data_IF_281365241753
#
_entry.id   IF_281365241753
#
_cell.length_a   1.000
_cell.length_b   1.000
_cell.length_c   1.000
_cell.angle_alpha   90.00
_cell.angle_beta   90.00
_cell.angle_gamma   90.00
#
_symmetry.space_group_name_H-M   'P 1'
#
loop_
_entity.id
_entity.type
_entity.pdbx_description
1 polymer ?
#
# COMPACT_ATOMS: atom_id res chain seq x y z
N UNK A 1 -1.83 -9.95 8.61
CA UNK A 1 -0.97 -8.50 8.01
C UNK A 1 -1.78 -7.67 7.22
N UNK A 2 -2.10 -6.79 7.57
CA UNK A 2 -2.79 -5.46 6.70
C UNK A 2 -1.90 -5.03 6.32
N UNK A 3 -1.63 -4.26 5.31
CA UNK A 3 -0.26 -3.70 4.52
C UNK A 3 -0.80 -2.58 3.51
N UNK A 4 0.03 -1.20 3.52
CA UNK A 4 -0.74 -0.49 2.75
C UNK A 4 0.69 -0.10 1.80
N UNK A 5 0.48 -0.05 0.80
CA UNK A 5 1.47 0.34 -0.26
C UNK A 5 0.76 2.33 -0.76
N UNK A 6 2.16 3.02 -0.35
CA UNK A 6 2.05 4.34 -0.95
C UNK A 6 2.99 4.18 -1.78
N UNK A 7 2.60 4.94 -3.22
CA UNK A 7 3.28 5.22 -4.26
C UNK A 7 2.40 5.81 -5.53
N UNK A 8 2.93 6.60 -6.06
CA UNK A 8 2.25 7.95 -6.64
C UNK A 8 2.48 7.14 -8.00
N UNK A 9 3.25 6.38 -8.50
CA UNK A 9 3.45 5.64 -10.14
C UNK A 9 2.03 4.56 -9.88
N UNK A 10 1.50 4.51 -10.80
CA UNK A 10 0.38 3.27 -10.89
C UNK A 10 1.58 1.79 -11.51
N UNK A 11 2.46 2.21 -12.61
CA UNK A 11 2.92 0.84 -12.62
C UNK A 11 3.95 0.20 -11.20
N UNK A 12 4.52 1.22 -10.40
CA UNK A 12 4.90 0.76 -9.02
C UNK A 12 4.13 0.08 -7.90
N UNK A 13 2.89 0.87 -8.10
CA UNK A 13 1.47 0.11 -7.10
C UNK A 13 1.69 -1.32 -7.86
N UNK A 14 1.39 -1.69 -9.42
CA UNK A 14 1.36 -2.70 -9.73
C UNK A 14 2.00 -3.71 -9.67
N UNK A 15 3.37 -3.39 -9.50
CA UNK A 15 4.87 -4.25 -9.02
C UNK A 15 4.72 -4.69 -7.94
N UNK A 16 4.34 -3.82 -6.62
CA UNK A 16 4.07 -3.74 -5.18
C UNK A 16 3.41 -4.82 -5.22
N UNK A 17 1.97 -4.67 -6.03
CA UNK A 17 1.04 -5.39 -5.20
C UNK A 17 1.11 -7.13 -5.90
N UNK A 18 1.85 -6.96 -7.16
CA UNK A 18 2.33 -8.46 -7.58
C UNK A 18 2.83 -9.12 -7.17
N UNK A 19 4.38 -8.37 -6.43
CA UNK A 19 5.39 -9.00 -5.28
C UNK A 19 4.58 -9.60 -4.03
N UNK A 20 3.41 -8.84 -3.60
CA UNK A 20 2.98 -8.84 -2.39
C UNK A 20 1.93 -10.49 -2.33
N UNK A 21 1.32 -10.16 -3.53
CA UNK A 21 0.47 -11.01 -3.75
C UNK A 21 1.72 -12.78 -4.60
N UNK A 22 2.40 -12.95 -4.41
CA UNK A 22 3.27 -13.79 -4.56
C UNK A 22 3.85 -14.44 -3.66
N UNK A 23 4.06 -13.18 -2.17
CA UNK A 23 4.56 -13.93 -1.36
C UNK A 23 3.11 -14.22 -0.08
N UNK A 24 2.16 -14.15 -0.49
CA UNK A 24 0.78 -14.87 0.23
C UNK A 24 0.09 -13.69 1.03
N UNK A 25 0.27 -11.83 0.48
CA UNK A 25 0.19 -10.84 1.45
C UNK A 25 -1.02 -10.35 -0.03
N UNK A 26 -1.97 -9.51 1.36
CA UNK A 26 -3.10 -8.54 0.10
C UNK A 26 -2.73 -7.54 0.80
N UNK A 27 -2.46 -6.14 -0.04
CA UNK A 27 -2.26 -4.88 0.14
C UNK A 27 -3.22 -3.69 -0.23
N UNK A 28 -3.51 -2.86 0.78
CA UNK A 28 -3.96 -1.70 -0.06
C UNK A 28 -3.22 -0.58 -0.27
N UNK A 29 -3.93 -0.34 -1.73
CA UNK A 29 -2.79 1.13 -2.36
C UNK A 29 -3.27 2.50 -2.56
N UNK A 30 -2.56 3.38 -1.80
CA UNK A 30 -2.64 5.41 -1.64
C UNK A 30 -2.11 5.78 -2.77
N UNK A 31 -2.47 6.49 -3.22
CA UNK A 31 -1.15 7.57 -4.34
C UNK A 31 -1.11 8.39 -4.19
N UNK A 32 -1.10 9.14 -2.97
CA UNK A 32 -0.76 10.08 -2.10
C UNK A 32 -0.25 9.84 -0.42
N UNK A 33 0.18 10.59 -0.26
CA UNK A 33 -0.02 11.45 1.22
C UNK A 33 -1.57 11.56 1.79
N UNK A 34 -2.35 12.14 1.41
CA UNK A 34 -3.96 12.15 1.83
C UNK A 34 -4.54 10.88 2.29
N UNK A 35 -4.48 10.19 0.90
CA UNK A 35 -5.10 8.68 0.40
C UNK A 35 -4.53 8.03 1.58
N UNK A 36 -3.41 8.04 2.14
CA UNK A 36 -2.76 7.12 3.25
C UNK A 36 -3.12 7.49 4.75
N UNK A 37 -3.54 8.65 4.66
CA UNK A 37 -3.95 9.35 5.69
C UNK A 37 -5.53 8.81 6.15
N UNK A 38 -6.17 8.88 5.13
CA UNK A 38 -7.73 8.31 5.05
C UNK A 38 -7.61 7.02 5.39
N UNK A 39 -6.67 6.77 4.61
CA UNK A 39 -6.53 4.70 4.66
C UNK A 39 -6.41 4.28 6.53
N UNK A 40 -5.81 5.57 7.29
CA UNK A 40 -4.95 4.97 8.02
C UNK A 40 -6.30 5.32 9.29
N UNK A 41 -7.38 6.22 9.07
CA UNK A 41 -8.57 6.45 9.43
C UNK A 41 -9.14 5.80 9.40
N UNK A 42 -9.67 4.98 8.64
CA UNK A 42 -10.16 4.03 8.26
C UNK A 42 -10.08 2.59 8.99
N UNK A 43 -9.03 2.16 8.78
CA UNK A 43 -8.48 1.07 9.43
C UNK A 43 -7.02 1.05 10.20
N UNK A 44 -6.55 -0.05 10.98
CA UNK A 44 -5.17 -0.19 11.22
C UNK A 44 -4.28 -0.40 10.26
N UNK A 45 -3.28 -0.24 10.00
CA UNK A 45 -2.23 -1.18 9.00
C UNK A 45 -0.86 -1.80 9.94
N UNK A 46 -0.68 -3.16 10.09
CA UNK A 46 0.52 -3.45 10.36
C UNK A 46 1.75 -2.89 9.73
N UNK A 47 1.88 -2.94 8.36
CA UNK A 47 3.07 -2.44 7.94
C UNK A 47 2.53 -1.33 6.59
N UNK A 48 3.29 -0.14 6.64
CA UNK A 48 3.19 0.43 5.42
C UNK A 48 4.37 0.49 5.01
N UNK A 49 4.24 0.08 3.43
CA UNK A 49 5.69 0.27 2.16
C UNK A 49 5.01 1.66 1.66
N UNK A 50 6.37 2.81 2.09
CA UNK A 50 6.27 4.18 0.84
C UNK A 50 7.32 3.75 0.26
N UNK A 51 7.16 4.67 -1.23
CA UNK A 51 8.20 5.37 -1.85
C UNK A 51 9.14 6.66 -1.24
N UNK A 52 9.96 6.96 -1.79
CA UNK A 52 10.63 8.23 -1.30
C UNK A 52 10.38 9.08 -2.00
#
# INVERSE_FOLDING_TARGET
>A
LRILVAEDHFVNQRVALLMLERLGYVADVAADGFEVLDALRRQRYDLILMDV
#
